data_IF_690404846409
#
_entry.id   IF_690404846409
#
_cell.length_a   1.000
_cell.length_b   1.000
_cell.length_c   1.000
_cell.angle_alpha   90.00
_cell.angle_beta   90.00
_cell.angle_gamma   90.00
#
_symmetry.space_group_name_H-M   'P 1'
#
loop_
_entity.id
_entity.type
_entity.pdbx_description
1 polymer ?
#
# COMPACT_ATOMS: atom_id res chain seq x y z
N UNK A 1 2.78 -13.62 8.05
CA UNK A 1 3.04 -12.80 7.41
C UNK A 1 2.47 -12.51 6.62
N UNK A 2 1.79 -11.53 5.92
CA UNK A 2 1.29 -10.75 5.05
C UNK A 2 1.90 -10.79 3.50
N UNK A 3 2.78 -11.35 3.03
CA UNK A 3 3.71 -11.10 2.16
C UNK A 3 4.46 -12.22 1.81
N UNK A 4 3.73 -13.62 2.33
CA UNK A 4 4.16 -15.04 2.21
C UNK A 4 2.84 -15.75 1.95
N UNK A 5 1.20 -14.68 1.74
CA UNK A 5 0.42 -14.87 1.08
C UNK A 5 0.48 -15.29 -0.56
N UNK A 6 -0.41 -16.58 -1.28
CA UNK A 6 -0.26 -16.30 -2.47
C UNK A 6 -0.38 -15.19 -3.52
N UNK A 7 -1.46 -14.55 -2.77
CA UNK A 7 -2.05 -13.64 -3.35
C UNK A 7 -2.32 -12.14 -3.41
N UNK A 8 -0.53 -12.25 -2.31
CA UNK A 8 0.16 -10.75 -1.71
C UNK A 8 0.78 -10.14 -3.36
N UNK A 9 0.42 -9.22 -3.48
CA UNK A 9 1.19 -8.38 -4.52
C UNK A 9 2.23 -7.73 -3.62
N UNK A 10 2.54 -7.04 -2.75
CA UNK A 10 3.41 -6.30 -1.64
C UNK A 10 2.78 -5.39 -1.10
N UNK A 11 3.37 -4.66 -0.61
CA UNK A 11 3.23 -3.34 0.53
C UNK A 11 3.47 -2.06 -0.02
N UNK A 12 2.51 -1.07 -0.35
CA UNK A 12 2.97 0.40 -0.65
C UNK A 12 3.66 1.11 0.87
N UNK A 13 4.21 2.24 1.01
CA UNK A 13 4.23 2.88 1.90
C UNK A 13 5.43 3.38 2.03
N UNK A 14 5.99 4.24 3.03
CA UNK A 14 6.99 4.97 3.07
C UNK A 14 6.73 6.36 3.29
N UNK A 15 7.91 7.25 3.91
CA UNK A 15 7.41 8.75 4.32
C UNK A 15 7.40 9.52 3.10
N UNK A 16 6.90 10.91 3.27
CA UNK A 16 6.84 11.87 2.10
C UNK A 16 8.76 11.94 1.11
N UNK A 17 7.90 11.81 -0.01
CA UNK A 17 9.18 11.68 -0.76
C UNK A 17 10.14 10.64 -0.77
N UNK A 18 9.71 9.47 0.41
CA UNK A 18 10.28 8.31 0.11
C UNK A 18 9.90 6.88 0.14
N UNK A 19 8.54 6.78 -0.89
CA UNK A 19 7.91 5.64 -1.17
C UNK A 19 8.35 4.76 -1.75
N UNK A 20 7.93 3.15 -1.50
CA UNK A 20 8.93 2.00 -1.70
C UNK A 20 8.16 0.75 -2.11
N UNK A 21 7.83 -0.17 -2.86
CA UNK A 21 7.48 -0.94 -2.94
C UNK A 21 7.70 -2.44 -2.68
N UNK A 22 7.37 -2.75 -1.50
CA UNK A 22 7.98 -3.90 -0.40
C UNK A 22 7.43 -5.46 -1.33
N UNK A 23 8.23 -6.22 -1.94
CA UNK A 23 7.70 -7.46 -2.49
C UNK A 23 8.45 -8.78 -1.96
N UNK A 24 8.48 -8.14 -0.41
CA UNK A 24 9.29 -10.00 0.01
C UNK A 24 9.63 -9.39 1.51
N UNK A 25 10.26 -10.57 1.78
CA UNK A 25 10.93 -9.94 3.23
C UNK A 25 11.96 -11.09 3.61
N UNK A 26 13.29 -10.97 4.27
CA UNK A 26 14.28 -12.46 4.62
C UNK A 26 14.53 -12.22 5.77
N UNK A 27 14.35 -12.96 7.04
CA UNK A 27 14.38 -12.91 8.46
C UNK A 27 13.66 -11.28 8.54
N UNK A 28 14.58 -10.10 9.39
CA UNK A 28 13.84 -8.75 9.99
C UNK A 28 13.48 -7.77 9.02
N UNK A 29 14.13 -8.26 8.06
CA UNK A 29 14.30 -7.12 6.40
C UNK A 29 12.85 -7.33 5.30
N UNK A 30 12.80 -6.26 5.00
CA UNK A 30 12.06 -5.90 3.56
C UNK A 30 12.68 -5.82 2.81
N UNK A 31 12.82 -6.44 1.58
CA UNK A 31 13.08 -6.51 0.15
C UNK A 31 11.85 -5.98 -0.85
N UNK A 32 12.56 -4.83 -0.92
CA UNK A 32 11.72 -3.77 -1.68
C UNK A 32 12.23 -3.16 -2.87
N UNK A 33 11.68 -2.38 -4.13
CA UNK A 33 11.77 -1.52 -5.51
C UNK A 33 11.60 -0.22 -4.77
N UNK A 34 12.40 0.32 -5.66
CA UNK A 34 12.43 2.42 -5.45
C UNK A 34 12.90 2.90 -6.27
N UNK A 35 11.36 3.50 -6.66
CA UNK A 35 11.47 4.65 -7.73
C UNK A 35 12.43 6.04 -7.73
N UNK A 36 13.02 6.11 -6.55
CA UNK A 36 13.82 7.36 -6.65
C UNK A 36 14.83 7.50 -7.77
N UNK A 37 14.60 6.76 -8.87
CA UNK A 37 15.71 7.32 -9.59
C UNK A 37 14.88 7.67 -10.87
N UNK A 38 15.66 8.67 -11.19
CA UNK A 38 15.36 9.48 -12.81
C UNK A 38 15.56 8.98 -13.57
N UNK A 39 14.91 8.62 -15.06
CA UNK A 39 15.31 7.47 -15.96
C UNK A 39 15.14 8.74 -17.08
N UNK A 40 15.65 8.54 -18.81
CA UNK A 40 14.81 9.23 -19.52
C UNK A 40 13.88 8.20 -20.30
N UNK A 41 13.04 8.80 -20.72
CA UNK A 41 11.85 8.67 -21.22
C UNK A 41 12.40 7.72 -22.50
N UNK A 42 11.52 6.55 -22.73
CA UNK A 42 11.80 5.26 -23.64
C UNK A 42 10.54 6.09 -24.53
N UNK A 43 11.11 5.86 -25.75
CA UNK A 43 10.32 6.20 -27.22
C UNK A 43 9.74 4.61 -27.34
N UNK A 44 8.34 4.23 -27.31
CA UNK A 44 7.76 3.14 -27.55
C UNK A 44 7.23 3.22 -29.11
N UNK A 45 7.35 4.65 -30.02
CA UNK A 45 6.97 4.36 -31.40
C UNK A 45 7.73 4.17 -32.53
N UNK A 46 9.16 4.06 -32.26
CA UNK A 46 9.95 3.70 -33.06
C UNK A 46 11.09 2.74 -33.29
N UNK A 47 10.88 1.85 -32.24
CA UNK A 47 11.35 0.54 -32.93
C UNK A 47 10.72 -0.61 -32.84
N UNK A 48 10.98 -1.85 -33.34
CA UNK A 48 10.29 -3.50 -33.62
C UNK A 48 11.13 -3.95 -32.02
N UNK A 49 11.96 -3.48 -31.39
CA UNK A 49 12.11 -4.36 -30.01
C UNK A 49 11.28 -3.02 -28.89
N UNK A 50 10.76 -4.06 -27.72
CA UNK A 50 10.10 -3.20 -26.67
C UNK A 50 11.39 -2.75 -25.24
N UNK A 51 11.67 -1.43 -25.81
CA UNK A 51 12.54 -0.82 -24.69
C UNK A 51 12.23 -1.05 -23.59
N UNK A 52 12.01 -2.34 -22.81
CA UNK A 52 11.54 -2.33 -21.59
C UNK A 52 13.07 -2.43 -20.64
N UNK A 53 14.25 -2.40 -21.02
CA UNK A 53 15.44 -2.37 -19.79
C UNK A 53 15.40 -1.63 -18.45
N UNK A 54 14.85 -0.32 -18.87
CA UNK A 54 14.71 0.46 -17.69
C UNK A 54 13.87 0.18 -17.00
N UNK A 55 12.83 -0.95 -17.30
CA UNK A 55 11.15 -1.24 -16.41
C UNK A 55 11.80 -2.11 -15.41
N UNK A 56 13.58 -2.91 -15.38
CA UNK A 56 13.40 -4.45 -14.84
C UNK A 56 14.72 -3.66 -13.71
N UNK A 57 14.29 -3.86 -12.61
CA UNK A 57 15.38 -4.08 -11.81
C UNK A 57 16.05 -5.26 -11.18
N UNK A 58 16.85 -4.52 -11.86
CA UNK A 58 18.39 -6.08 -11.72
C UNK A 58 18.83 -6.03 -10.26
N UNK A 59 18.68 -4.94 -9.58
CA UNK A 59 19.18 -5.43 -7.77
C UNK A 59 17.72 -4.63 -6.62
N UNK A 60 17.33 -5.83 -5.92
CA UNK A 60 16.55 -5.43 -4.88
C UNK A 60 17.18 -5.02 -3.94
N UNK A 61 16.60 -3.41 -3.14
CA UNK A 61 17.26 -3.30 -1.96
C UNK A 61 16.35 -4.19 -0.52
N UNK A 62 17.53 -3.58 0.34
CA UNK A 62 16.72 -4.18 1.82
C UNK A 62 16.99 -3.08 2.60
N UNK A 63 15.61 -3.49 3.79
CA UNK A 63 15.75 -2.81 4.83
C UNK A 63 15.16 -3.21 6.00
N UNK A 64 15.28 -2.83 7.02
CA UNK A 64 15.21 -3.48 8.25
C UNK A 64 13.57 -3.16 8.77
N UNK A 65 12.85 -4.56 8.89
CA UNK A 65 11.12 -3.82 9.27
C UNK A 65 11.04 -2.70 10.77
N UNK A 66 11.58 -2.30 11.36
CA UNK A 66 11.75 -1.45 12.22
C UNK A 66 11.75 -0.01 11.82
N UNK A 67 12.37 0.09 10.53
CA UNK A 67 12.56 1.89 9.47
C UNK A 67 11.41 1.43 8.56
N UNK A 68 10.20 0.87 8.74
CA UNK A 68 9.17 1.17 7.84
C UNK A 68 8.02 1.85 8.46
N UNK A 69 8.14 2.99 8.01
CA UNK A 69 6.98 4.00 8.20
C UNK A 69 5.54 3.08 8.88
N UNK A 70 4.85 3.75 9.43
CA UNK A 70 3.78 3.21 9.99
C UNK A 70 2.42 3.21 9.25
N UNK A 71 2.86 4.30 7.96
CA UNK A 71 1.60 4.49 7.05
C UNK A 71 2.01 3.94 5.82
N UNK A 72 0.85 2.79 5.90
CA UNK A 72 1.33 1.46 4.65
C UNK A 72 0.09 0.98 4.15
N UNK A 73 -0.18 0.80 2.90
CA UNK A 73 -1.30 -0.03 2.49
C UNK A 73 -0.61 -1.34 1.86
N UNK A 74 -1.65 -2.42 2.24
CA UNK A 74 -1.60 -3.82 1.65
C UNK A 74 -2.01 -4.07 0.45
N UNK A 75 -1.63 -4.95 -0.42
CA UNK A 75 -2.58 -5.12 -1.61
C UNK A 75 -2.54 -6.29 -2.12
N UNK A 76 -3.35 -7.29 -1.96
CA UNK A 76 -3.82 -8.48 -3.14
C UNK A 76 -4.54 -8.96 -3.56
N UNK A 77 -3.74 -9.10 -4.78
CA UNK A 77 -4.70 -9.83 -6.23
C UNK A 77 -4.89 -10.72 -6.22
N UNK A 78 -6.78 -11.66 -6.20
CA UNK A 78 -7.48 -12.61 -6.72
C UNK A 78 -8.26 -12.62 -7.93
N UNK A 79 -7.60 -13.86 -9.18
CA UNK A 79 -8.49 -13.52 -10.34
C UNK A 79 -9.49 -14.17 -10.01
N UNK A 80 -9.61 -14.96 -8.85
CA UNK A 80 -10.84 -15.58 -9.31
C UNK A 80 -11.58 -15.45 -8.12
N UNK A 81 -12.83 -16.03 -7.85
CA UNK A 81 -13.66 -15.91 -6.65
C UNK A 81 -13.56 -16.97 -5.88
N UNK A 82 -12.83 -18.46 -6.15
CA UNK A 82 -11.71 -18.84 -4.82
C UNK A 82 -10.77 -18.62 -4.76
N UNK A 83 -9.85 -18.03 -5.30
CA UNK A 83 -8.78 -17.15 -4.73
C UNK A 83 -9.28 -16.00 -3.64
N UNK A 84 -9.99 -15.90 -3.76
CA UNK A 84 -10.85 -14.31 -2.48
C UNK A 84 -11.00 -15.32 -1.16
N UNK A 85 -11.80 -16.45 -1.38
CA UNK A 85 -12.36 -17.09 -0.41
C UNK A 85 -11.21 -18.16 0.25
N UNK A 86 -10.06 -18.34 -0.39
CA UNK A 86 -8.60 -18.71 0.12
C UNK A 86 -8.02 -17.60 0.82
N UNK A 87 -7.95 -16.66 0.33
CA UNK A 87 -7.61 -15.24 0.80
C UNK A 87 -8.02 -14.93 2.47
N UNK A 88 -9.52 -15.47 2.27
CA UNK A 88 -10.35 -15.16 3.30
C UNK A 88 -10.23 -16.48 4.29
N UNK A 89 -9.96 -17.49 4.17
CA UNK A 89 -9.22 -18.59 4.70
C UNK A 89 -7.87 -18.65 5.66
N UNK A 90 -7.23 -17.88 4.50
CA UNK A 90 -5.94 -17.67 5.13
C UNK A 90 -5.59 -16.81 6.16
N UNK A 91 -6.76 -15.52 5.66
CA UNK A 91 -6.52 -14.71 7.09
C UNK A 91 -7.27 -14.65 8.44
N UNK A 92 -8.15 -15.29 8.42
CA UNK A 92 -8.97 -16.31 9.54
C UNK A 92 -8.19 -17.19 10.52
N UNK A 93 -6.89 -17.73 9.53
CA UNK A 93 -6.17 -19.01 10.44
C UNK A 93 -4.80 -18.30 10.71
N UNK A 94 -4.31 -17.64 10.22
CA UNK A 94 -2.70 -17.12 10.19
C UNK A 94 -2.67 -15.19 10.77
N UNK A 95 -4.11 -14.95 11.30
CA UNK A 95 -4.04 -13.41 11.57
C UNK A 95 -4.71 -13.55 12.93
N UNK A 96 -5.22 -14.37 13.64
CA UNK A 96 -5.79 -14.27 15.27
C UNK A 96 -4.41 -13.88 15.89
N UNK A 97 -3.94 -13.07 15.99
CA UNK A 97 -2.97 -12.58 16.85
C UNK A 97 -4.10 -11.31 17.94
N UNK A 98 -3.31 -11.56 19.32
CA UNK A 98 -3.90 -10.52 20.25
C UNK A 98 -4.35 -9.22 19.67
N UNK A 99 -3.74 -8.95 18.60
CA UNK A 99 -3.75 -6.97 18.02
C UNK A 99 -3.91 -7.26 16.19
N UNK A 100 -4.66 -7.39 16.14
CA UNK A 100 -4.29 -7.88 14.35
C UNK A 100 -4.34 -6.38 13.61
N UNK A 101 -4.12 -6.27 12.65
CA UNK A 101 -3.69 -5.22 11.55
C UNK A 101 -4.91 -4.56 11.42
N UNK A 102 -5.57 -5.67 10.78
CA UNK A 102 -6.83 -5.10 10.21
C UNK A 102 -8.03 -6.32 10.55
N UNK A 103 -9.30 -5.67 9.81
CA UNK A 103 -10.28 -7.12 10.39
C UNK A 103 -11.09 -7.47 9.34
N UNK A 104 -11.87 -8.85 9.18
CA UNK A 104 -12.80 -9.31 8.36
C UNK A 104 -13.82 -9.77 8.32
N UNK A 105 -15.09 -8.63 7.92
CA UNK A 105 -16.41 -8.87 8.08
C UNK A 105 -17.18 -9.67 7.03
N UNK A 106 -18.18 -10.90 7.20
CA UNK A 106 -19.14 -11.03 6.38
C UNK A 106 -19.73 -9.84 5.69
N UNK A 107 -20.03 -9.63 7.07
CA UNK A 107 -21.34 -8.31 6.62
C UNK A 107 -20.93 -6.85 7.39
N UNK A 108 -21.52 -5.58 6.79
CA UNK A 108 -21.07 -4.66 6.89
C UNK A 108 -21.36 -4.12 8.68
N UNK A 109 -20.31 -4.05 9.72
CA UNK A 109 -20.46 -3.56 10.83
C UNK A 109 -21.88 -2.38 11.19
N UNK A 110 -23.08 -2.72 11.93
CA UNK A 110 -24.19 -1.75 11.93
C UNK A 110 -23.82 -0.11 12.28
N UNK A 111 -22.55 -0.20 13.21
CA UNK A 111 -22.39 1.46 13.61
C UNK A 111 -21.31 2.10 12.44
N UNK A 112 -21.06 1.03 11.68
CA UNK A 112 -20.49 2.02 10.37
C UNK A 112 -21.32 3.12 9.80
N UNK A 113 -21.05 4.38 8.98
CA UNK A 113 -21.40 5.07 8.44
C UNK A 113 -22.68 4.37 7.31
N UNK A 114 -23.51 5.20 7.02
CA UNK A 114 -24.51 4.56 5.93
C UNK A 114 -23.20 4.93 4.54
N UNK A 115 -23.31 3.91 3.53
CA UNK A 115 -22.90 4.09 2.29
C UNK A 115 -22.44 4.90 1.75
N UNK A 116 -23.68 5.44 1.18
CA UNK A 116 -23.24 7.26 0.58
C UNK A 116 -22.96 8.00 1.50
N UNK A 117 -21.92 7.70 2.68
CA UNK A 117 -20.89 8.34 2.79
C UNK A 117 -19.44 8.44 2.41
N UNK A 118 -19.27 7.12 2.10
CA UNK A 118 -18.62 6.69 2.18
C UNK A 118 -18.23 6.72 0.59
N UNK A 119 -19.14 6.67 -0.61
CA UNK A 119 -18.93 6.90 -1.96
C UNK A 119 -18.90 8.13 -2.41
N UNK A 120 -18.85 9.09 -1.59
CA UNK A 120 -19.11 10.76 -1.49
C UNK A 120 -17.01 11.15 -1.59
N UNK A 121 -16.12 10.74 -2.06
CA UNK A 121 -15.00 11.05 -1.86
C UNK A 121 -15.03 12.41 -1.77
N UNK A 122 -14.98 13.58 -0.98
CA UNK A 122 -14.03 14.74 -0.88
C UNK A 122 -15.06 15.62 -0.76
N UNK A 123 -16.82 15.99 -1.16
CA UNK A 123 -17.38 16.96 -1.17
C UNK A 123 -18.40 16.67 -0.46
N UNK A 124 -18.43 17.00 1.21
CA UNK A 124 -20.10 17.40 2.01
C UNK A 124 -19.27 17.83 2.98
N UNK A 125 -19.56 19.07 3.76
CA UNK A 125 -18.77 19.75 4.51
C UNK A 125 -18.69 18.73 5.87
N UNK A 126 -18.00 18.91 6.85
CA UNK A 126 -17.23 18.57 7.71
C UNK A 126 -18.13 18.21 9.06
N UNK A 127 -18.44 17.19 9.47
CA UNK A 127 -19.35 17.46 10.87
C UNK A 127 -17.99 17.24 11.73
N UNK A 128 -17.49 18.18 12.27
CA UNK A 128 -16.54 18.00 12.96
C UNK A 128 -16.57 17.25 14.46
N UNK A 129 -15.84 16.08 13.94
CA UNK A 129 -15.46 15.38 15.69
C UNK A 129 -14.50 15.62 16.32
N UNK A 130 -14.59 16.98 17.32
CA UNK A 130 -13.09 16.73 17.97
C UNK A 130 -11.96 16.48 18.12
N UNK A 131 -11.44 15.99 17.44
CA UNK A 131 -10.10 14.54 17.87
C UNK A 131 -9.21 16.01 17.53
N UNK A 132 -8.75 15.98 18.62
CA UNK A 132 -7.35 17.15 18.55
C UNK A 132 -6.40 16.81 18.32
N UNK A 133 -6.42 16.92 16.81
CA UNK A 133 -5.27 16.64 15.58
C UNK A 133 -4.30 17.87 15.72
N UNK A 134 -3.30 17.75 16.28
CA UNK A 134 -1.56 19.09 16.33
C UNK A 134 -1.53 18.89 15.24
N UNK A 135 -2.21 19.50 13.95
CA UNK A 135 -1.90 19.80 12.57
C UNK A 135 -0.98 21.22 12.22
N UNK A 136 0.38 21.15 12.66
CA UNK A 136 1.43 22.28 12.23
C UNK A 136 1.07 22.99 11.10
N UNK A 137 0.17 23.16 10.50
CA UNK A 137 0.27 23.64 9.03
C UNK A 137 1.26 24.81 9.27
N UNK A 138 2.62 24.81 8.51
CA UNK A 138 3.27 25.88 8.26
C UNK A 138 4.15 25.05 7.29
N UNK A 139 3.63 25.93 5.99
CA UNK A 139 4.24 27.32 4.97
C UNK A 139 4.90 25.98 3.85
N UNK A 140 3.73 25.97 2.35
CA UNK A 140 4.23 25.97 1.45
C UNK A 140 4.72 27.48 0.94
N UNK A 141 6.33 27.94 1.00
CA UNK A 141 6.53 29.03 0.01
C UNK A 141 6.65 28.64 -1.28
N UNK A 142 6.10 29.04 -2.24
CA UNK A 142 6.34 28.76 -3.70
C UNK A 142 7.10 30.18 -3.89
N UNK A 143 8.54 29.94 -3.90
CA UNK A 143 9.68 30.85 -4.87
C UNK A 143 9.67 30.68 -6.48
N UNK A 144 9.30 31.22 -7.44
CA UNK A 144 9.97 32.11 -8.51
C UNK A 144 10.58 31.35 -9.37
#
# INVERSE_FOLDING_TARGET
MCLSLKQSVGIIGGKPNHAHWFIGTFEDELIYLDPHTTQPVVDIGSTNTTGDESYHCCHASRMKLNHLDPSVALGFFCLTEDEFDDLCKAFRQNMVSKTPMFEIHKLRPKHWPPEAYMAAGGTSKPVYVNVDFCDTEDEFELLG
#
